data_IF_047271544859
#
_entry.id   IF_047271544859
#
_cell.length_a   1.000
_cell.length_b   1.000
_cell.length_c   1.000
_cell.angle_alpha   90.00
_cell.angle_beta   90.00
_cell.angle_gamma   90.00
#
_symmetry.space_group_name_H-M   'P 1'
#
loop_
_entity.id
_entity.type
_entity.pdbx_description
1 polymer ?
2 non-polymer ?
3 water ?
#
# COMPACT_ATOMS: atom_id res chain seq x y z
N UNK A 80 -18.60 -15.47 -5.20
CA UNK A 80 -19.95 -15.07 -4.79
C UNK A 80 -19.96 -14.45 -3.40
N UNK A 81 -20.57 -13.28 -3.29
CA UNK A 81 -20.66 -12.59 -2.02
C UNK A 81 -22.10 -12.56 -1.57
N UNK A 82 -22.36 -13.08 -0.38
CA UNK A 82 -23.71 -13.10 0.17
C UNK A 82 -23.90 -11.93 1.14
N UNK A 83 -24.78 -11.00 0.79
CA UNK A 83 -25.04 -9.87 1.67
C UNK A 83 -26.29 -10.13 2.50
N UNK A 84 -26.26 -9.66 3.75
CA UNK A 84 -27.40 -9.77 4.63
C UNK A 84 -27.87 -8.38 5.00
N UNK A 85 -29.14 -8.07 4.71
CA UNK A 85 -29.67 -6.76 5.02
C UNK A 85 -29.88 -6.63 6.53
N UNK A 86 -29.53 -5.48 7.07
CA UNK A 86 -29.75 -5.20 8.47
C UNK A 86 -30.81 -4.10 8.61
N UNK A 87 -31.57 -4.17 9.69
CA UNK A 87 -32.61 -3.19 9.97
C UNK A 87 -32.00 -1.84 10.30
N UNK A 88 -30.90 -1.86 11.04
CA UNK A 88 -30.25 -0.67 11.55
C UNK A 88 -28.79 -1.02 11.76
N UNK A 89 -27.92 0.00 11.80
CA UNK A 89 -26.55 -0.32 12.17
C UNK A 89 -26.46 -0.66 13.66
N UNK A 90 -25.44 -1.41 14.06
CA UNK A 90 -25.20 -1.52 15.50
C UNK A 90 -24.77 -0.16 16.06
N UNK A 91 -24.88 0.02 17.37
CA UNK A 91 -24.60 1.32 17.99
C UNK A 91 -23.19 1.83 17.72
N UNK A 92 -22.23 0.92 17.61
CA UNK A 92 -20.86 1.31 17.33
C UNK A 92 -20.67 2.00 15.98
N UNK A 93 -21.64 1.86 15.08
CA UNK A 93 -21.60 2.58 13.81
C UNK A 93 -22.70 3.63 13.72
N UNK A 94 -23.02 4.23 14.87
CA UNK A 94 -23.98 5.33 14.97
C UNK A 94 -25.14 5.26 13.99
N UNK A 99 -29.37 5.68 5.76
CA UNK A 99 -29.07 4.86 4.57
C UNK A 99 -29.29 3.37 4.84
N UNK A 100 -29.30 2.57 3.78
CA UNK A 100 -29.42 1.12 3.92
C UNK A 100 -28.13 0.50 4.42
N UNK A 101 -28.26 -0.57 5.22
CA UNK A 101 -27.10 -1.24 5.77
C UNK A 101 -27.11 -2.72 5.44
N UNK A 102 -26.01 -3.21 4.88
CA UNK A 102 -25.85 -4.63 4.63
C UNK A 102 -24.57 -5.15 5.26
N UNK A 103 -24.56 -6.44 5.53
CA UNK A 103 -23.43 -7.09 6.18
C UNK A 103 -22.89 -8.21 5.30
N UNK A 104 -21.56 -8.35 5.29
CA UNK A 104 -20.92 -9.45 4.61
C UNK A 104 -20.00 -10.13 5.61
N UNK A 105 -20.32 -11.38 5.97
CA UNK A 105 -19.54 -12.15 6.94
C UNK A 105 -18.51 -13.01 6.20
N UNK A 106 -17.23 -12.71 6.38
CA UNK A 106 -16.23 -13.31 5.52
C UNK A 106 -14.89 -13.55 6.24
N UNK A 107 -13.81 -13.69 5.48
CA UNK A 107 -12.46 -13.83 6.02
C UNK A 107 -11.56 -12.74 5.48
N UNK A 108 -10.47 -12.45 6.21
CA UNK A 108 -9.57 -11.38 5.81
C UNK A 108 -8.97 -11.63 4.41
N UNK A 109 -8.85 -12.90 4.04
CA UNK A 109 -8.33 -13.25 2.73
C UNK A 109 -9.12 -12.54 1.63
N UNK A 110 -10.43 -12.41 1.82
CA UNK A 110 -11.28 -11.74 0.85
C UNK A 110 -11.52 -10.27 1.20
N UNK A 111 -11.76 -9.99 2.48
CA UNK A 111 -12.11 -8.64 2.91
C UNK A 111 -11.01 -7.62 2.58
N UNK A 112 -9.76 -8.05 2.65
CA UNK A 112 -8.68 -7.12 2.36
C UNK A 112 -8.73 -6.64 0.90
N UNK A 113 -9.43 -7.37 0.04
CA UNK A 113 -9.49 -7.03 -1.39
C UNK A 113 -10.46 -5.90 -1.69
N UNK A 114 -11.33 -5.59 -0.74
CA UNK A 114 -12.32 -4.54 -0.92
C UNK A 114 -12.03 -3.38 0.02
N UNK A 115 -10.92 -3.44 0.73
CA UNK A 115 -10.64 -2.42 1.73
C UNK A 115 -9.28 -1.81 1.52
N UNK A 116 -8.23 -2.49 1.98
CA UNK A 116 -6.88 -2.00 1.86
C UNK A 116 -6.37 -1.39 3.16
N UNK A 117 -5.06 -1.51 3.43
CA UNK A 117 -4.49 -0.98 4.67
C UNK A 117 -4.86 0.49 4.88
N UNK A 118 -4.81 1.29 3.82
CA UNK A 118 -5.18 2.71 3.91
C UNK A 118 -6.46 2.97 3.13
N UNK A 119 -7.34 1.98 3.04
CA UNK A 119 -8.64 2.14 2.37
C UNK A 119 -8.49 2.51 0.90
N UNK A 120 -7.40 2.04 0.32
CA UNK A 120 -7.15 2.20 -1.10
C UNK A 120 -8.35 1.73 -1.95
N UNK A 121 -8.89 0.56 -1.63
CA UNK A 121 -9.99 0.00 -2.42
C UNK A 121 -11.37 0.38 -1.90
N UNK A 122 -11.50 0.52 -0.58
CA UNK A 122 -12.73 1.04 0.00
C UNK A 122 -13.08 2.41 -0.57
N UNK A 123 -12.08 3.30 -0.66
CA UNK A 123 -12.27 4.64 -1.22
C UNK A 123 -12.64 4.58 -2.70
N UNK A 124 -12.06 3.65 -3.44
CA UNK A 124 -12.43 3.54 -4.86
C UNK A 124 -13.88 3.08 -5.01
N UNK A 125 -14.29 2.14 -4.17
CA UNK A 125 -15.67 1.68 -4.15
C UNK A 125 -16.63 2.82 -3.82
N UNK A 126 -16.24 3.67 -2.89
CA UNK A 126 -17.05 4.83 -2.53
C UNK A 126 -17.13 5.80 -3.71
N UNK A 127 -16.00 6.02 -4.36
CA UNK A 127 -15.93 6.91 -5.50
C UNK A 127 -16.87 6.42 -6.61
N UNK A 128 -16.89 5.11 -6.83
CA UNK A 128 -17.67 4.55 -7.91
C UNK A 128 -19.17 4.43 -7.61
N UNK A 129 -19.53 4.22 -6.34
CA UNK A 129 -20.92 3.89 -6.02
C UNK A 129 -21.53 4.74 -4.91
N UNK A 130 -20.72 5.47 -4.16
CA UNK A 130 -21.20 6.22 -3.01
C UNK A 130 -21.30 5.40 -1.74
N UNK A 131 -21.08 4.09 -1.85
CA UNK A 131 -21.19 3.20 -0.69
C UNK A 131 -20.02 3.32 0.27
N UNK A 132 -20.32 3.42 1.55
CA UNK A 132 -19.28 3.47 2.56
C UNK A 132 -19.07 2.06 3.16
N UNK A 133 -17.81 1.65 3.22
CA UNK A 133 -17.43 0.33 3.73
C UNK A 133 -16.68 0.39 5.06
N UNK A 134 -17.10 -0.45 6.00
CA UNK A 134 -16.46 -0.53 7.31
C UNK A 134 -16.17 -2.02 7.59
N UNK A 135 -15.01 -2.32 8.18
CA UNK A 135 -14.62 -3.69 8.50
C UNK A 135 -14.29 -3.83 9.99
N UNK A 136 -14.50 -5.02 10.55
CA UNK A 136 -14.08 -5.30 11.91
C UNK A 136 -13.79 -6.79 12.04
N UNK A 137 -12.86 -7.15 12.92
CA UNK A 137 -12.72 -8.57 13.23
C UNK A 137 -13.98 -9.03 13.94
N UNK A 138 -14.51 -10.18 13.54
CA UNK A 138 -15.70 -10.72 14.16
C UNK A 138 -15.46 -11.24 15.57
N UNK A 139 -14.26 -11.76 15.83
CA UNK A 139 -13.91 -12.32 17.14
C UNK A 139 -12.56 -11.77 17.59
N UNK A 140 -12.51 -10.47 17.92
CA UNK A 140 -11.26 -9.74 18.20
C UNK A 140 -10.42 -10.34 19.34
N UNK A 141 -11.07 -10.98 20.30
CA UNK A 141 -10.35 -11.56 21.43
C UNK A 141 -9.38 -12.63 20.93
N UNK A 142 -9.73 -13.28 19.83
CA UNK A 142 -8.85 -14.31 19.29
C UNK A 142 -7.52 -13.71 18.83
N UNK A 143 -7.52 -12.43 18.51
CA UNK A 143 -6.30 -11.78 18.04
C UNK A 143 -5.32 -11.53 19.17
N UNK A 144 -5.77 -11.66 20.42
CA UNK A 144 -4.87 -11.53 21.57
C UNK A 144 -4.39 -12.87 22.10
N UNK A 145 -4.77 -13.96 21.43
CA UNK A 145 -4.30 -15.31 21.76
C UNK A 145 -3.01 -15.66 21.01
N UNK A 146 -2.09 -16.34 21.70
CA UNK A 146 -0.87 -16.88 21.09
C UNK A 146 -1.05 -18.30 20.59
N UNK A 147 -1.84 -19.07 21.32
CA UNK A 147 -2.02 -20.48 21.01
C UNK A 147 -3.37 -20.77 20.34
N UNK A 159 -7.68 -24.46 17.41
CA UNK A 159 -9.05 -24.84 17.74
C UNK A 159 -10.09 -23.89 17.12
N UNK A 160 -11.06 -23.50 17.93
CA UNK A 160 -12.16 -22.67 17.48
C UNK A 160 -12.17 -21.34 18.24
N UNK A 161 -11.31 -21.22 19.25
CA UNK A 161 -11.32 -20.04 20.11
C UNK A 161 -9.94 -19.51 20.48
N UNK A 162 -8.89 -20.15 19.97
CA UNK A 162 -7.55 -19.67 20.21
C UNK A 162 -7.07 -18.83 19.05
N UNK A 163 -5.75 -18.76 18.92
CA UNK A 163 -5.10 -18.01 17.85
C UNK A 163 -5.57 -18.48 16.48
N UNK A 164 -5.59 -17.57 15.53
CA UNK A 164 -5.77 -17.94 14.13
C UNK A 164 -4.44 -18.44 13.58
N UNK A 165 -4.49 -19.41 12.68
CA UNK A 165 -3.27 -19.94 12.07
C UNK A 165 -2.56 -18.87 11.26
N UNK A 166 -3.31 -18.17 10.42
CA UNK A 166 -2.77 -17.13 9.54
C UNK A 166 -3.72 -15.96 9.41
N UNK A 167 -3.21 -14.81 8.96
CA UNK A 167 -4.04 -13.64 8.68
C UNK A 167 -5.23 -13.99 7.78
N UNK A 168 -4.98 -14.84 6.78
CA UNK A 168 -6.05 -15.23 5.86
C UNK A 168 -7.28 -15.80 6.56
N UNK A 169 -7.05 -16.45 7.70
CA UNK A 169 -8.14 -17.14 8.40
C UNK A 169 -8.99 -16.23 9.29
N UNK A 170 -8.50 -15.03 9.54
CA UNK A 170 -9.22 -14.11 10.43
C UNK A 170 -10.65 -13.84 9.96
N UNK A 171 -11.62 -14.08 10.83
CA UNK A 171 -13.00 -13.75 10.54
C UNK A 171 -13.21 -12.23 10.50
N UNK A 172 -13.82 -11.74 9.42
CA UNK A 172 -14.05 -10.32 9.24
C UNK A 172 -15.51 -10.06 8.90
N UNK A 173 -16.11 -9.10 9.59
CA UNK A 173 -17.46 -8.66 9.24
C UNK A 173 -17.35 -7.33 8.50
N UNK A 174 -17.90 -7.28 7.29
CA UNK A 174 -17.87 -6.08 6.48
C UNK A 174 -19.26 -5.45 6.44
N UNK A 175 -19.34 -4.15 6.71
CA UNK A 175 -20.61 -3.45 6.61
C UNK A 175 -20.62 -2.49 5.43
N UNK A 176 -21.75 -2.42 4.74
CA UNK A 176 -21.92 -1.50 3.62
C UNK A 176 -23.07 -0.55 3.94
N UNK A 177 -22.81 0.75 3.79
CA UNK A 177 -23.82 1.78 3.98
C UNK A 177 -24.00 2.57 2.69
N UNK A 178 -25.21 2.60 2.18
CA UNK A 178 -25.48 3.38 0.98
C UNK A 178 -26.91 3.22 0.53
N UNK A 179 -27.20 3.65 -0.70
CA UNK A 179 -28.51 3.44 -1.30
C UNK A 179 -28.63 1.99 -1.79
N UNK A 180 -29.86 1.55 -2.04
CA UNK A 180 -30.09 0.20 -2.56
C UNK A 180 -29.36 -0.02 -3.88
N UNK A 181 -29.39 1.00 -4.73
CA UNK A 181 -28.74 0.95 -6.04
C UNK A 181 -27.23 0.98 -5.91
N UNK A 182 -26.72 1.86 -5.06
CA UNK A 182 -25.29 1.91 -4.78
C UNK A 182 -24.80 0.57 -4.26
N UNK A 183 -25.55 0.00 -3.32
CA UNK A 183 -25.17 -1.28 -2.73
C UNK A 183 -25.22 -2.42 -3.76
N UNK A 184 -26.24 -2.38 -4.62
CA UNK A 184 -26.30 -3.33 -5.74
C UNK A 184 -25.05 -3.22 -6.61
N UNK A 185 -24.64 -2.00 -6.93
CA UNK A 185 -23.48 -1.81 -7.80
C UNK A 185 -22.17 -2.14 -7.11
N UNK A 186 -22.06 -1.73 -5.85
CA UNK A 186 -20.87 -1.99 -5.05
C UNK A 186 -20.66 -3.50 -4.88
N UNK A 187 -21.75 -4.21 -4.57
CA UNK A 187 -21.73 -5.68 -4.50
C UNK A 187 -21.12 -6.31 -5.75
N UNK A 188 -21.54 -5.83 -6.94
CA UNK A 188 -21.01 -6.35 -8.20
C UNK A 188 -19.51 -6.10 -8.32
N UNK A 189 -19.08 -4.90 -7.93
CA UNK A 189 -17.66 -4.55 -7.97
C UNK A 189 -16.82 -5.40 -7.01
N UNK A 190 -17.39 -5.75 -5.87
CA UNK A 190 -16.67 -6.52 -4.88
C UNK A 190 -16.44 -7.95 -5.37
N UNK A 191 -17.45 -8.51 -6.03
CA UNK A 191 -17.33 -9.85 -6.59
C UNK A 191 -16.22 -9.89 -7.63
N UNK A 192 -16.11 -8.83 -8.43
CA UNK A 192 -15.03 -8.75 -9.41
C UNK A 192 -13.69 -8.57 -8.69
N UNK A 193 -13.69 -7.76 -7.64
CA UNK A 193 -12.46 -7.48 -6.91
C UNK A 193 -11.89 -8.73 -6.24
N UNK A 194 -12.74 -9.54 -5.62
CA UNK A 194 -12.24 -10.74 -4.94
C UNK A 194 -11.77 -11.81 -5.91
N UNK A 195 -12.00 -11.59 -7.20
CA UNK A 195 -11.48 -12.47 -8.24
C UNK A 195 -10.19 -11.90 -8.80
N UNK A 196 -10.07 -10.58 -8.77
CA UNK A 196 -8.80 -9.96 -9.06
C UNK A 196 -7.92 -10.21 -7.83
N UNK A 197 -6.69 -9.76 -7.90
CA UNK A 197 -5.77 -9.88 -6.78
C UNK A 197 -5.18 -8.48 -6.57
N UNK A 198 -5.97 -7.56 -6.00
CA UNK A 198 -5.45 -6.20 -5.80
C UNK A 198 -4.24 -6.27 -4.90
N UNK A 199 -3.18 -5.55 -5.26
CA UNK A 199 -1.94 -5.60 -4.50
C UNK A 199 -1.27 -4.24 -4.51
N UNK A 200 -0.30 -4.06 -3.63
CA UNK A 200 0.64 -2.96 -3.75
C UNK A 200 1.63 -3.31 -4.85
N UNK A 201 2.16 -2.31 -5.53
CA UNK A 201 3.18 -2.53 -6.53
C UNK A 201 4.37 -1.63 -6.26
N UNK A 202 5.56 -2.14 -6.57
CA UNK A 202 6.77 -1.36 -6.45
C UNK A 202 7.53 -1.53 -7.76
N UNK A 203 7.85 -0.42 -8.42
CA UNK A 203 8.64 -0.47 -9.64
C UNK A 203 10.03 0.02 -9.27
N UNK A 204 10.93 -0.93 -9.04
CA UNK A 204 12.30 -0.63 -8.71
C UNK A 204 13.08 -0.10 -9.90
N UNK A 205 13.10 1.21 -10.03
CA UNK A 205 13.95 1.90 -10.99
C UNK A 205 15.38 1.86 -10.48
N UNK A 206 16.31 1.46 -11.34
CA UNK A 206 17.71 1.39 -10.94
C UNK A 206 18.64 1.94 -12.02
N UNK A 207 19.81 2.40 -11.62
CA UNK A 207 20.83 2.79 -12.57
C UNK A 207 22.11 2.03 -12.27
N UNK A 208 22.94 1.83 -13.28
CA UNK A 208 24.22 1.16 -13.09
C UNK A 208 25.34 2.19 -13.03
N UNK A 209 26.23 2.05 -12.06
CA UNK A 209 27.40 2.90 -12.00
C UNK A 209 28.58 2.19 -12.65
N UNK A 210 29.42 2.94 -13.35
CA UNK A 210 30.56 2.36 -14.05
C UNK A 210 31.48 1.63 -13.08
N UNK A 211 31.61 2.20 -11.89
CA UNK A 211 32.56 1.71 -10.90
C UNK A 211 32.04 0.59 -9.99
N UNK A 212 30.92 -0.03 -10.37
CA UNK A 212 30.23 -0.90 -9.43
C UNK A 212 29.36 -1.97 -10.10
N UNK A 213 29.35 -3.18 -9.55
CA UNK A 213 28.39 -4.20 -9.99
C UNK A 213 27.04 -4.11 -9.26
N UNK A 214 27.05 -3.60 -8.03
CA UNK A 214 25.78 -3.33 -7.33
C UNK A 214 25.12 -2.10 -7.94
N UNK A 215 23.81 -2.18 -8.19
CA UNK A 215 23.11 -1.04 -8.77
C UNK A 215 22.57 -0.12 -7.67
N UNK A 216 22.19 1.10 -8.05
CA UNK A 216 21.53 2.06 -7.15
C UNK A 216 20.03 2.11 -7.44
N UNK A 217 19.23 2.17 -6.39
CA UNK A 217 17.78 2.20 -6.50
C UNK A 217 17.25 3.59 -6.18
N UNK A 218 16.31 4.06 -6.99
CA UNK A 218 15.62 5.31 -6.70
C UNK A 218 14.67 5.13 -5.53
N UNK A 219 14.79 5.98 -4.52
CA UNK A 219 13.93 5.87 -3.35
C UNK A 219 13.29 7.21 -2.93
N UNK A 220 12.13 7.12 -2.29
CA UNK A 220 11.42 8.28 -1.75
C UNK A 220 11.10 8.02 -0.30
N UNK A 221 10.71 9.07 0.43
CA UNK A 221 10.23 8.91 1.79
C UNK A 221 8.84 9.51 1.91
N UNK A 222 7.84 8.64 2.09
CA UNK A 222 6.46 9.07 2.15
C UNK A 222 6.06 9.36 3.58
N UNK A 223 5.45 10.50 3.80
CA UNK A 223 4.96 10.89 5.12
C UNK A 223 3.57 10.30 5.26
N UNK A 224 3.38 9.48 6.28
CA UNK A 224 2.12 8.79 6.45
C UNK A 224 1.14 9.56 7.34
N UNK A 225 -0.15 9.28 7.20
CA UNK A 225 -1.19 9.98 7.95
C UNK A 225 -1.20 9.57 9.42
N UNK A 226 -1.76 10.42 10.28
CA UNK A 226 -1.80 10.10 11.71
C UNK A 226 -2.74 8.93 12.01
N UNK A 227 -3.79 8.79 11.20
CA UNK A 227 -4.68 7.64 11.30
C UNK A 227 -4.23 6.56 10.32
N UNK A 228 -3.46 5.61 10.82
CA UNK A 228 -2.85 4.59 9.98
C UNK A 228 -2.79 3.31 10.80
N UNK A 229 -2.80 2.14 10.13
CA UNK A 229 -2.61 0.87 10.85
C UNK A 229 -1.28 0.84 11.59
N UNK A 230 -1.22 0.10 12.69
CA UNK A 230 -0.03 0.07 13.55
C UNK A 230 1.24 -0.46 12.90
N UNK A 231 1.15 -1.14 11.76
CA UNK A 231 2.35 -1.67 11.10
C UNK A 231 3.04 -0.64 10.19
N UNK A 232 2.45 0.54 10.08
CA UNK A 232 3.02 1.57 9.20
C UNK A 232 3.69 2.67 10.04
N UNK A 233 4.97 2.93 9.77
CA UNK A 233 5.73 3.94 10.52
C UNK A 233 5.32 5.36 10.09
N UNK A 234 5.81 6.38 10.80
CA UNK A 234 5.52 7.78 10.44
C UNK A 234 5.99 8.14 9.02
N UNK A 235 7.15 7.64 8.61
CA UNK A 235 7.73 7.95 7.30
C UNK A 235 8.24 6.69 6.64
N UNK A 236 7.69 6.35 5.47
CA UNK A 236 8.09 5.12 4.77
C UNK A 236 9.16 5.40 3.72
N UNK A 237 10.34 4.80 3.89
CA UNK A 237 11.36 4.79 2.86
C UNK A 237 10.96 3.71 1.87
N UNK A 238 10.81 4.07 0.60
CA UNK A 238 10.23 3.14 -0.35
C UNK A 238 10.80 3.28 -1.76
N UNK A 239 10.78 2.18 -2.50
CA UNK A 239 10.83 2.22 -3.96
C UNK A 239 9.55 2.92 -4.46
N UNK A 240 9.59 3.46 -5.68
CA UNK A 240 8.39 4.08 -6.25
C UNK A 240 7.29 3.04 -6.44
N UNK A 241 6.04 3.47 -6.42
CA UNK A 241 4.94 2.57 -6.71
C UNK A 241 3.88 2.64 -5.65
N UNK A 242 2.63 2.44 -6.06
CA UNK A 242 1.51 2.51 -5.13
C UNK A 242 0.69 1.23 -5.10
N UNK A 243 -0.48 1.23 -5.75
CA UNK A 243 -1.35 0.07 -5.78
C UNK A 243 -2.12 -0.08 -7.10
N UNK A 244 -2.63 -1.28 -7.35
CA UNK A 244 -3.49 -1.54 -8.50
C UNK A 244 -4.91 -1.01 -8.24
N UNK A 245 -5.40 -0.19 -9.15
CA UNK A 245 -6.81 0.18 -9.17
C UNK A 245 -7.63 -1.05 -9.55
N UNK A 246 -8.92 -1.04 -9.23
CA UNK A 246 -9.80 -2.11 -9.69
C UNK A 246 -9.68 -2.22 -11.22
N UNK A 247 -9.59 -3.46 -11.71
CA UNK A 247 -9.51 -3.75 -13.14
C UNK A 247 -8.15 -3.44 -13.78
N UNK A 248 -7.22 -2.90 -13.00
CA UNK A 248 -5.92 -2.54 -13.52
C UNK A 248 -4.94 -3.72 -13.42
N UNK A 249 -4.18 -3.95 -14.49
CA UNK A 249 -3.14 -4.98 -14.49
C UNK A 249 -1.93 -4.52 -13.67
N UNK A 250 -1.16 -5.48 -13.18
CA UNK A 250 -0.02 -5.21 -12.29
C UNK A 250 1.03 -4.26 -12.87
N UNK A 251 1.53 -4.59 -14.05
CA UNK A 251 2.57 -3.77 -14.67
C UNK A 251 2.06 -2.37 -14.99
N UNK A 252 0.85 -2.31 -15.53
CA UNK A 252 0.19 -1.04 -15.82
C UNK A 252 0.16 -0.17 -14.57
N UNK A 253 -0.18 -0.77 -13.43
CA UNK A 253 -0.22 -0.03 -12.17
C UNK A 253 1.18 0.40 -11.73
N UNK A 254 2.17 -0.48 -11.89
CA UNK A 254 3.55 -0.12 -11.55
C UNK A 254 4.02 1.07 -12.37
N UNK A 255 3.73 1.03 -13.67
CA UNK A 255 4.18 2.10 -14.57
C UNK A 255 3.47 3.42 -14.27
N UNK A 256 2.16 3.36 -14.05
CA UNK A 256 1.37 4.55 -13.75
C UNK A 256 1.82 5.20 -12.45
N UNK A 257 2.01 4.39 -11.42
CA UNK A 257 2.30 4.93 -10.10
C UNK A 257 3.77 5.33 -9.94
N UNK A 258 4.65 4.74 -10.75
CA UNK A 258 6.02 5.25 -10.84
C UNK A 258 5.96 6.71 -11.30
N UNK A 259 5.18 6.97 -12.35
CA UNK A 259 5.04 8.34 -12.85
C UNK A 259 4.47 9.27 -11.77
N UNK A 260 3.45 8.83 -11.06
CA UNK A 260 2.83 9.65 -10.01
C UNK A 260 3.81 10.05 -8.92
N UNK A 261 4.78 9.18 -8.62
CA UNK A 261 5.69 9.47 -7.51
C UNK A 261 6.99 10.15 -7.95
N UNK A 262 7.34 10.03 -9.24
CA UNK A 262 8.65 10.47 -9.68
C UNK A 262 8.63 11.32 -10.94
N UNK A 263 7.54 11.22 -11.70
CA UNK A 263 7.43 11.90 -12.97
C UNK A 263 8.19 11.18 -14.08
N UNK A 264 8.67 9.97 -13.80
CA UNK A 264 9.41 9.18 -14.78
C UNK A 264 8.50 8.30 -15.64
N UNK A 265 8.72 8.36 -16.96
CA UNK A 265 8.00 7.51 -17.89
C UNK A 265 8.93 6.39 -18.37
N UNK A 266 8.53 5.14 -18.13
CA UNK A 266 9.26 4.00 -18.69
C UNK A 266 8.38 3.23 -19.65
N UNK A 267 8.99 2.55 -20.60
CA UNK A 267 8.24 1.71 -21.53
C UNK A 267 8.03 0.31 -20.97
N UNK A 268 6.82 -0.23 -21.16
CA UNK A 268 6.48 -1.55 -20.65
C UNK A 268 7.49 -2.65 -20.97
N UNK A 269 8.14 -2.55 -22.14
CA UNK A 269 9.07 -3.60 -22.58
C UNK A 269 10.36 -3.62 -21.78
N UNK A 270 10.61 -2.55 -21.02
CA UNK A 270 11.78 -2.46 -20.16
C UNK A 270 11.47 -2.71 -18.69
N UNK A 271 10.22 -3.06 -18.41
CA UNK A 271 9.76 -3.29 -17.05
C UNK A 271 9.57 -4.78 -16.82
N UNK A 272 10.30 -5.33 -15.86
CA UNK A 272 10.29 -6.77 -15.62
C UNK A 272 9.77 -7.11 -14.23
N UNK A 273 8.70 -7.93 -14.16
CA UNK A 273 8.24 -8.40 -12.85
C UNK A 273 9.31 -9.28 -12.21
N UNK A 274 9.42 -9.28 -10.89
CA UNK A 274 10.46 -10.10 -10.24
C UNK A 274 9.91 -10.86 -9.04
N UNK A 275 8.59 -10.96 -8.94
CA UNK A 275 8.00 -11.73 -7.85
C UNK A 275 7.14 -10.90 -6.92
N UNK A 276 6.91 -11.43 -5.73
CA UNK A 276 6.09 -10.75 -4.74
C UNK A 276 6.58 -11.08 -3.34
N UNK A 277 6.27 -10.19 -2.42
CA UNK A 277 6.52 -10.43 -0.99
C UNK A 277 5.19 -10.33 -0.28
N UNK A 278 4.99 -11.18 0.71
CA UNK A 278 3.80 -11.17 1.53
C UNK A 278 4.16 -11.76 2.88
N UNK A 279 4.45 -10.89 3.83
CA UNK A 279 4.84 -11.31 5.17
C UNK A 279 3.87 -10.67 6.14
N UNK A 280 3.16 -11.47 6.92
CA UNK A 280 2.18 -10.91 7.84
C UNK A 280 1.89 -11.84 9.02
N UNK A 281 1.06 -11.35 9.94
CA UNK A 281 0.61 -12.08 11.12
C UNK A 281 -0.87 -11.82 11.27
N UNK A 282 -1.59 -12.68 12.01
CA UNK A 282 -3.05 -12.53 12.11
C UNK A 282 -3.48 -11.15 12.60
N UNK A 283 -2.72 -10.54 13.50
CA UNK A 283 -3.06 -9.23 14.02
C UNK A 283 -3.03 -8.13 12.96
N UNK A 284 -2.28 -8.35 11.88
CA UNK A 284 -2.19 -7.35 10.81
C UNK A 284 -2.86 -7.90 9.57
N UNK A 285 -4.13 -8.28 9.72
CA UNK A 285 -4.88 -9.04 8.71
C UNK A 285 -5.19 -8.22 7.47
N UNK A 286 -4.98 -6.91 7.54
CA UNK A 286 -5.20 -6.01 6.40
C UNK A 286 -4.05 -6.02 5.38
N UNK A 287 -2.88 -6.53 5.78
CA UNK A 287 -1.69 -6.42 4.94
C UNK A 287 -1.89 -7.13 3.62
N UNK A 288 -1.35 -6.55 2.55
CA UNK A 288 -1.53 -7.15 1.24
C UNK A 288 -0.19 -7.53 0.62
N UNK A 289 -0.23 -8.43 -0.36
CA UNK A 289 1.00 -8.74 -1.12
C UNK A 289 1.54 -7.49 -1.84
N UNK A 290 2.85 -7.45 -1.97
CA UNK A 290 3.52 -6.43 -2.74
C UNK A 290 4.16 -7.09 -3.97
N UNK A 291 3.82 -6.62 -5.17
CA UNK A 291 4.42 -7.13 -6.39
C UNK A 291 5.53 -6.21 -6.87
N UNK A 292 6.67 -6.81 -7.19
CA UNK A 292 7.85 -6.06 -7.55
C UNK A 292 8.16 -6.15 -9.03
N UNK A 293 8.76 -5.07 -9.52
CA UNK A 293 9.23 -4.97 -10.90
C UNK A 293 10.59 -4.27 -10.85
N UNK A 294 11.41 -4.49 -11.87
CA UNK A 294 12.63 -3.69 -12.01
C UNK A 294 12.69 -3.08 -13.40
N UNK A 295 13.35 -1.92 -13.50
CA UNK A 295 13.62 -1.32 -14.80
C UNK A 295 14.86 -0.45 -14.69
N UNK A 296 15.74 -0.57 -15.68
CA UNK A 296 16.93 0.25 -15.71
C UNK A 296 16.63 1.56 -16.42
N UNK A 297 17.14 2.66 -15.86
CA UNK A 297 17.13 3.95 -16.55
C UNK A 297 18.56 4.46 -16.71
N UNK A 298 18.78 5.39 -17.65
CA UNK A 298 20.15 5.92 -17.75
C UNK A 298 20.52 6.67 -16.48
N UNK A 299 21.79 6.66 -16.12
CA UNK A 299 22.22 7.19 -14.82
C UNK A 299 21.98 8.69 -14.67
N UNK A 300 21.92 9.41 -15.79
CA UNK A 300 21.72 10.85 -15.76
C UNK A 300 20.27 11.25 -16.04
N UNK A 301 19.35 10.31 -15.90
CA UNK A 301 17.94 10.59 -16.12
C UNK A 301 17.48 11.71 -15.20
N UNK A 302 16.60 12.57 -15.71
CA UNK A 302 16.07 13.67 -14.91
C UNK A 302 14.86 13.22 -14.11
N UNK A 303 14.95 13.35 -12.79
CA UNK A 303 13.87 12.96 -11.90
C UNK A 303 13.15 14.21 -11.40
N UNK A 304 11.84 14.26 -11.60
CA UNK A 304 11.08 15.44 -11.18
C UNK A 304 10.52 15.31 -9.77
N UNK A 305 10.18 14.09 -9.35
CA UNK A 305 9.55 13.89 -8.06
C UNK A 305 8.05 13.73 -8.22
N UNK A 306 7.33 13.67 -7.09
CA UNK A 306 5.89 13.39 -7.07
C UNK A 306 5.07 14.38 -7.90
N UNK A 307 4.16 13.83 -8.70
CA UNK A 307 3.28 14.61 -9.55
C UNK A 307 1.90 14.64 -8.91
N UNK A 308 1.67 13.70 -8.01
CA UNK A 308 0.39 13.55 -7.34
C UNK A 308 0.63 13.59 -5.83
N UNK A 309 -0.16 14.39 -5.13
CA UNK A 309 -0.01 14.64 -3.69
C UNK A 309 1.45 14.82 -3.23
N UNK A 310 2.17 15.73 -3.86
CA UNK A 310 3.59 15.97 -3.55
C UNK A 310 3.86 16.30 -2.08
N UNK A 311 2.87 16.82 -1.36
CA UNK A 311 3.09 17.22 0.04
C UNK A 311 3.06 16.05 1.01
N UNK A 312 2.67 14.88 0.50
CA UNK A 312 2.74 13.66 1.28
C UNK A 312 4.13 13.03 1.27
N UNK A 313 5.12 13.72 0.69
CA UNK A 313 6.49 13.17 0.61
C UNK A 313 7.47 14.15 1.22
N UNK A 314 8.55 13.65 1.80
CA UNK A 314 9.59 14.56 2.31
C UNK A 314 10.17 15.34 1.16
N UNK A 315 10.19 16.66 1.30
CA UNK A 315 10.75 17.54 0.28
C UNK A 315 11.19 18.82 0.97
N UNK A 316 12.15 19.52 0.39
CA UNK A 316 12.59 20.82 0.91
C UNK A 316 12.86 20.83 2.43
N UNK A 317 13.54 19.80 2.93
CA UNK A 317 13.99 19.77 4.31
C UNK A 317 15.21 20.69 4.44
N UNK A 318 15.66 20.92 5.67
CA UNK A 318 16.91 21.66 5.92
C UNK A 318 18.07 20.66 6.01
N UNK A 319 18.88 20.58 4.95
CA UNK A 319 19.94 19.57 4.87
C UNK A 319 20.92 19.67 6.04
N UNK A 320 21.31 20.90 6.37
CA UNK A 320 22.21 21.16 7.50
C UNK A 320 21.65 20.52 8.77
N UNK A 321 20.40 20.85 9.07
CA UNK A 321 19.72 20.34 10.24
C UNK A 321 19.56 18.82 10.21
N UNK A 322 19.04 18.31 9.09
CA UNK A 322 18.71 16.89 8.99
C UNK A 322 19.95 16.00 9.14
N UNK A 323 21.12 16.49 8.74
CA UNK A 323 22.32 15.66 8.88
C UNK A 323 22.80 15.56 10.33
N UNK A 324 22.13 16.28 11.23
CA UNK A 324 22.40 16.19 12.66
C UNK A 324 21.41 15.26 13.36
N UNK A 325 20.49 14.67 12.61
CA UNK A 325 19.54 13.71 13.18
C UNK A 325 20.26 12.50 13.81
N UNK A 326 19.72 11.97 14.90
CA UNK A 326 20.27 10.75 15.51
C UNK A 326 19.96 9.51 14.68
N UNK A 327 19.05 9.63 13.71
CA UNK A 327 18.65 8.50 12.89
C UNK A 327 19.54 8.37 11.64
N UNK A 328 20.20 7.22 11.47
CA UNK A 328 21.15 7.01 10.36
C UNK A 328 20.51 7.24 8.98
N UNK A 329 19.27 6.80 8.80
CA UNK A 329 18.57 7.05 7.53
C UNK A 329 18.35 8.54 7.27
N UNK A 330 17.98 9.30 8.30
CA UNK A 330 17.85 10.75 8.13
C UNK A 330 19.14 11.37 7.61
N UNK A 331 20.28 10.98 8.19
CA UNK A 331 21.57 11.56 7.81
C UNK A 331 22.00 11.14 6.40
N UNK A 332 21.75 9.89 6.05
CA UNK A 332 22.02 9.42 4.70
C UNK A 332 21.11 10.17 3.72
N UNK A 333 19.86 10.40 4.11
CA UNK A 333 18.91 11.14 3.29
C UNK A 333 19.37 12.57 3.06
N UNK A 334 19.84 13.23 4.12
CA UNK A 334 20.32 14.61 4.00
C UNK A 334 21.51 14.64 3.05
N UNK A 335 22.30 13.59 3.09
CA UNK A 335 23.51 13.52 2.29
C UNK A 335 23.20 13.25 0.82
N UNK A 336 22.24 12.36 0.55
CA UNK A 336 22.06 11.81 -0.79
C UNK A 336 20.80 12.28 -1.52
N UNK A 337 19.75 12.62 -0.78
CA UNK A 337 18.49 12.96 -1.42
C UNK A 337 18.46 14.40 -1.92
N UNK A 338 17.68 14.63 -2.97
CA UNK A 338 17.52 15.97 -3.53
C UNK A 338 16.26 16.60 -2.94
N UNK A 339 16.43 17.66 -2.16
CA UNK A 339 15.27 18.26 -1.48
C UNK A 339 14.20 18.78 -2.44
N UNK A 340 14.58 19.09 -3.68
CA UNK A 340 13.59 19.56 -4.66
C UNK A 340 12.74 18.44 -5.23
N UNK A 341 13.25 17.21 -5.22
CA UNK A 341 12.53 16.10 -5.82
C UNK A 341 12.00 15.09 -4.80
N UNK A 342 12.59 15.10 -3.60
CA UNK A 342 12.25 14.11 -2.60
C UNK A 342 12.73 12.72 -2.98
N UNK A 343 13.71 12.65 -3.88
CA UNK A 343 14.25 11.35 -4.30
C UNK A 343 15.74 11.23 -4.05
N UNK A 344 16.19 9.99 -3.84
CA UNK A 344 17.61 9.66 -3.68
C UNK A 344 17.96 8.37 -4.44
N UNK A 345 19.18 8.33 -4.98
CA UNK A 345 19.74 7.07 -5.49
C UNK A 345 20.49 6.38 -4.36
N UNK A 346 20.07 5.17 -4.01
CA UNK A 346 20.66 4.47 -2.88
C UNK A 346 20.96 3.02 -3.15
N UNK A 347 22.07 2.55 -2.60
CA UNK A 347 22.44 1.14 -2.66
C UNK A 347 21.83 0.37 -1.50
N UNK A 348 21.32 -0.82 -1.78
CA UNK A 348 20.85 -1.68 -0.70
C UNK A 348 21.94 -1.94 0.34
N UNK A 349 23.19 -2.12 -0.11
CA UNK A 349 24.28 -2.37 0.83
C UNK A 349 24.48 -1.18 1.79
N UNK A 350 24.26 0.01 1.28
CA UNK A 350 24.41 1.19 2.11
C UNK A 350 23.29 1.24 3.14
N UNK A 351 22.08 0.89 2.71
CA UNK A 351 20.98 0.77 3.64
C UNK A 351 21.26 -0.26 4.73
N UNK A 352 21.80 -1.42 4.35
CA UNK A 352 22.13 -2.46 5.33
C UNK A 352 23.16 -1.97 6.35
N UNK A 353 24.16 -1.24 5.90
CA UNK A 353 25.20 -0.72 6.79
C UNK A 353 24.65 0.29 7.80
N UNK A 354 23.60 1.00 7.43
CA UNK A 354 22.96 1.97 8.33
C UNK A 354 22.16 1.29 9.43
N UNK A 355 21.68 0.09 9.16
CA UNK A 355 20.77 -0.60 10.10
C UNK A 355 21.52 -1.32 11.23
N UNK A 356 22.84 -1.39 11.13
CA UNK A 356 23.65 -2.08 12.15
C UNK A 356 23.78 -1.23 13.41
#
# INVERSE_FOLDING_TARGET
GSHMRKQLFFTLARPCVAVGRRFISGDNKSIDSSAFISDDDALRGELASALDTEGHALPFDVHLQQPHSSGDGTAGDTSTIQLEKLSHPPARFDLLTNSFVYKWQTKAALARKVSGPMREWAAELKYRTGVHIELEPTYPERLSENAVKGSGSDDGDGTQWGAYETADDVDITVYLFGSERGIFNCHKLMEAAIQQDPVYVRLGIFRRLANSSEVEWLMLRRINRELRPPDIPPISLKLPGKWTLLYERYKEAAIRTLWEETGITVDASNVYPTGHLYQTVPQYYWRVPVRYFVAEVPSDIRVEGPQVVPLQYMRNWDARLLRQSPDPIDRAWAQLADPATGCAWMKASMIDQLQKPLRGDNYMAIRYTPPPYSNLQEVVGLGDGSITPSTGNGEDAS
#
